data_IF_561265653079
#
_entry.id   IF_561265653079
#
_cell.length_a   1.000
_cell.length_b   1.000
_cell.length_c   1.000
_cell.angle_alpha   90.00
_cell.angle_beta   90.00
_cell.angle_gamma   90.00
#
_symmetry.space_group_name_H-M   'P 1'
#
loop_
_entity.id
_entity.type
_entity.pdbx_description
1 polymer ?
#
# COMPACT_ATOMS: atom_id res chain seq x y z
N UNK A 1 8.73 -23.19 -4.91
CA UNK A 1 7.16 -22.96 -5.46
C UNK A 1 6.64 -22.18 -3.87
N UNK A 2 6.55 -21.43 -4.06
CA UNK A 2 5.64 -20.31 -2.52
C UNK A 2 4.58 -20.87 -2.28
N UNK A 3 3.94 -21.80 -2.23
CA UNK A 3 2.75 -22.71 -1.79
C UNK A 3 2.05 -21.47 -0.54
N UNK A 4 1.08 -20.87 -0.99
CA UNK A 4 0.05 -20.41 0.19
C UNK A 4 -0.62 -21.64 0.65
N UNK A 5 -0.48 -22.57 0.29
CA UNK A 5 -0.79 -23.72 1.16
C UNK A 5 -0.18 -24.37 2.13
N UNK A 6 0.92 -24.40 2.23
CA UNK A 6 1.78 -24.31 3.05
C UNK A 6 1.96 -23.44 4.76
N UNK A 7 1.94 -22.30 4.43
CA UNK A 7 1.52 -20.87 5.11
C UNK A 7 0.06 -20.82 5.79
N UNK A 8 -1.13 -21.96 5.08
CA UNK A 8 -2.15 -22.11 6.11
C UNK A 8 -2.00 -23.14 6.71
N UNK A 9 -1.75 -24.22 6.36
CA UNK A 9 -1.23 -25.36 6.98
C UNK A 9 -1.14 -25.10 8.54
N UNK A 10 0.05 -24.34 8.09
CA UNK A 10 1.06 -23.93 9.57
C UNK A 10 0.38 -23.10 10.34
N UNK A 11 -0.52 -22.36 9.91
CA UNK A 11 -1.20 -21.41 10.65
C UNK A 11 -1.99 -22.13 11.60
N UNK A 12 -2.69 -23.23 10.95
CA UNK A 12 -4.00 -24.00 11.76
C UNK A 12 -2.94 -25.32 12.34
N UNK A 13 -1.90 -25.80 12.12
CA UNK A 13 -1.12 -26.76 13.32
C UNK A 13 -0.64 -26.07 14.22
N UNK A 14 -0.50 -24.67 14.72
CA UNK A 14 -0.29 -24.41 15.94
C UNK A 14 -1.23 -23.75 17.15
N UNK A 15 -0.59 -25.33 17.98
CA UNK A 15 -1.89 -24.90 19.03
C UNK A 15 -1.33 -23.65 19.98
N UNK A 16 -2.71 -23.18 20.22
CA UNK A 16 -2.55 -21.51 20.59
C UNK A 16 -2.53 -21.60 22.44
N UNK A 17 -2.41 -23.06 22.92
CA UNK A 17 -1.89 -22.79 24.48
C UNK A 17 -0.38 -23.27 24.66
N UNK A 18 0.31 -23.40 23.56
CA UNK A 18 1.63 -23.84 23.90
C UNK A 18 1.99 -22.38 23.74
N UNK A 19 1.93 -22.04 22.81
CA UNK A 19 2.34 -20.48 22.30
C UNK A 19 2.14 -19.21 23.18
N UNK A 20 3.32 -18.49 23.61
CA UNK A 20 2.99 -17.01 24.65
C UNK A 20 1.99 -16.21 24.69
N UNK A 21 2.06 -15.42 25.48
CA UNK A 21 0.65 -14.36 24.85
C UNK A 21 0.63 -13.29 23.95
N UNK A 22 2.08 -13.09 23.58
CA UNK A 22 2.54 -11.81 22.39
C UNK A 22 2.41 -13.07 21.24
N UNK A 23 2.59 -13.79 20.53
CA UNK A 23 2.72 -14.58 19.61
C UNK A 23 0.92 -15.22 19.38
N UNK A 24 0.43 -15.39 20.73
CA UNK A 24 -0.95 -15.40 20.05
C UNK A 24 -1.62 -14.13 19.57
N UNK A 25 -1.16 -13.05 20.12
CA UNK A 25 -2.25 -11.95 18.83
C UNK A 25 -1.78 -12.01 17.82
N UNK A 26 -0.08 -11.94 17.38
CA UNK A 26 0.23 -12.11 16.22
C UNK A 26 -0.67 -13.32 15.66
N UNK A 27 -0.86 -14.60 15.85
CA UNK A 27 -1.44 -15.56 15.27
C UNK A 27 -2.85 -14.49 14.93
N UNK A 28 -3.31 -14.12 15.80
CA UNK A 28 -4.40 -13.99 16.14
C UNK A 28 -4.73 -13.07 14.31
N UNK A 29 -3.91 -11.86 14.20
CA UNK A 29 -3.76 -10.76 13.60
C UNK A 29 -3.70 -11.75 12.30
N UNK A 30 -2.38 -12.43 11.84
CA UNK A 30 -2.37 -13.49 10.75
C UNK A 30 -3.66 -14.13 10.08
N UNK A 31 -4.51 -14.77 11.13
CA UNK A 31 -5.76 -15.32 11.18
C UNK A 31 -6.89 -14.62 10.40
N UNK A 32 -6.64 -13.12 10.79
CA UNK A 32 -7.55 -12.43 10.67
C UNK A 32 -7.14 -11.60 9.31
N UNK A 33 -6.15 -11.56 8.78
CA UNK A 33 -5.68 -10.82 7.50
C UNK A 33 -5.07 -11.83 6.25
N UNK A 34 -5.56 -13.37 6.78
CA UNK A 34 -5.04 -14.82 5.92
C UNK A 34 -5.37 -14.60 4.53
N UNK A 35 -6.55 -14.09 3.85
CA UNK A 35 -6.88 -13.43 2.74
C UNK A 35 -6.50 -12.67 1.77
N UNK A 36 -5.78 -11.68 2.28
CA UNK A 36 -4.86 -10.79 2.16
C UNK A 36 -3.03 -11.18 1.77
N UNK A 37 -3.01 -11.73 2.44
CA UNK A 37 -1.90 -12.43 2.99
C UNK A 37 -1.95 -13.36 1.72
N UNK A 38 -2.70 -14.36 1.33
CA UNK A 38 -2.65 -15.56 0.19
C UNK A 38 -2.83 -14.48 -1.09
N UNK A 39 -3.44 -13.15 -1.05
CA UNK A 39 -3.53 -13.02 -2.74
C UNK A 39 -2.05 -12.04 -3.00
N UNK A 40 -1.47 -11.50 -1.49
CA UNK A 40 0.28 -11.41 -1.86
C UNK A 40 0.61 -12.28 -2.65
N UNK A 41 0.66 -14.01 -1.68
CA UNK A 41 1.39 -14.79 -2.26
C UNK A 41 0.87 -15.60 -3.52
N UNK A 42 0.24 -15.41 -4.67
CA UNK A 42 -0.75 -15.59 -5.42
C UNK A 42 0.00 -14.32 -6.42
N UNK A 43 0.06 -13.15 -6.15
CA UNK A 43 0.44 -12.10 -7.18
C UNK A 43 1.99 -11.24 -6.69
N UNK A 44 3.16 -12.05 -7.09
CA UNK A 44 4.28 -11.63 -6.76
C UNK A 44 4.47 -11.01 -7.24
N UNK A 45 4.60 -10.30 -8.29
CA UNK A 45 4.65 -9.46 -9.23
C UNK A 45 4.10 -7.86 -9.26
N UNK A 46 2.96 -7.82 -7.67
CA UNK A 46 2.82 -6.92 -7.08
C UNK A 46 3.33 -6.47 -5.83
N UNK A 47 3.89 -5.62 -6.29
CA UNK A 47 4.67 -5.11 -4.88
C UNK A 47 4.49 -3.50 -3.83
N UNK A 48 4.75 -3.73 -3.19
CA UNK A 48 3.88 -2.32 -2.02
C UNK A 48 5.22 -1.12 -2.85
N UNK A 49 6.49 -1.16 -3.52
CA UNK A 49 6.82 -0.09 -3.65
C UNK A 49 6.50 1.43 -4.55
N UNK A 50 4.84 0.81 -5.24
CA UNK A 50 4.41 2.30 -5.37
C UNK A 50 3.55 3.01 -4.24
N UNK A 51 3.27 1.96 -3.79
CA UNK A 51 2.66 2.82 -2.42
C UNK A 51 3.60 3.12 -1.39
N UNK A 52 4.29 2.67 -1.32
CA UNK A 52 5.73 3.20 -0.38
C UNK A 52 6.62 4.57 -1.05
N UNK A 53 6.76 4.44 -2.49
CA UNK A 53 6.88 6.01 -2.89
C UNK A 53 6.07 6.54 -2.65
N UNK A 54 4.54 6.35 -2.88
CA UNK A 54 3.37 8.00 -2.27
C UNK A 54 3.44 8.06 -1.20
N UNK A 55 3.85 7.31 -0.33
CA UNK A 55 3.90 7.44 1.38
C UNK A 55 5.38 8.37 1.49
N UNK A 56 6.65 8.16 0.95
CA UNK A 56 7.29 8.68 1.25
C UNK A 56 7.36 9.91 0.60
N UNK A 57 6.69 10.51 -0.37
CA UNK A 57 6.74 11.58 -1.22
C UNK A 57 5.49 12.63 -0.37
N UNK A 58 4.79 11.87 0.18
CA UNK A 58 3.79 12.75 1.41
C UNK A 58 4.50 12.83 2.81
N UNK A 59 5.17 12.19 3.01
CA UNK A 59 6.40 12.64 4.58
C UNK A 59 7.20 13.49 3.86
N UNK A 60 7.82 13.55 2.77
CA UNK A 60 8.81 14.56 2.88
C UNK A 60 7.71 16.19 2.70
N UNK A 61 6.52 16.07 1.82
CA UNK A 61 5.94 17.18 1.91
C UNK A 61 5.65 17.40 2.82
N UNK A 62 4.95 16.77 3.77
CA UNK A 62 4.85 17.44 5.71
C UNK A 62 6.22 17.91 5.75
N UNK A 63 7.60 17.32 5.97
CA UNK A 63 9.25 17.64 6.20
C UNK A 63 9.18 18.95 6.02
N UNK A 64 8.89 19.00 4.86
CA UNK A 64 9.66 20.02 4.03
C UNK A 64 8.99 21.51 4.13
N UNK A 65 7.39 21.40 4.96
CA UNK A 65 6.25 21.94 5.04
C UNK A 65 6.46 22.84 6.44
N UNK A 66 7.59 22.30 7.70
CA UNK A 66 7.23 22.26 8.79
C UNK A 66 6.30 21.61 9.27
N UNK A 67 5.14 21.05 8.97
CA UNK A 67 3.72 20.44 8.75
C UNK A 67 2.90 21.21 8.45
N UNK A 68 1.73 20.67 8.93
CA UNK A 68 0.32 21.49 8.24
C UNK A 68 -0.24 21.23 9.20
N UNK A 69 -0.83 22.86 9.33
CA UNK A 69 -2.17 22.91 10.12
C UNK A 69 -3.23 22.30 9.93
N UNK A 70 -3.52 22.75 8.69
CA UNK A 70 -4.77 21.75 8.33
C UNK A 70 -4.46 20.98 7.31
N UNK A 71 -5.45 19.91 7.45
CA UNK A 71 -5.01 18.46 6.49
C UNK A 71 -5.17 18.63 5.37
N UNK A 72 -7.08 19.68 4.99
CA UNK A 72 -6.87 19.63 3.75
C UNK A 72 -5.81 20.07 2.61
N UNK A 73 -4.91 21.21 3.37
CA UNK A 73 -3.87 21.84 2.67
C UNK A 73 -2.89 20.77 1.90
N UNK A 74 -2.36 19.97 2.96
CA UNK A 74 -1.59 18.48 3.37
C UNK A 74 -1.88 17.53 1.83
N UNK A 75 -3.05 17.35 2.03
CA UNK A 75 -4.03 16.48 0.79
C UNK A 75 -3.83 17.09 -0.37
N UNK A 76 -4.43 18.31 -0.50
CA UNK A 76 -4.20 19.42 -2.01
C UNK A 76 -3.12 19.38 -2.39
N UNK A 77 -1.70 19.64 -1.37
CA UNK A 77 -0.27 19.51 -1.96
C UNK A 77 0.17 18.23 -2.22
N UNK A 78 -0.17 17.17 -1.44
CA UNK A 78 0.02 15.58 -2.15
C UNK A 78 -0.38 15.49 -3.39
N UNK A 79 -1.86 16.00 -3.69
CA UNK A 79 -2.68 15.56 -4.95
C UNK A 79 -1.95 16.37 -5.84
N UNK A 80 -1.51 17.81 -6.23
CA UNK A 80 -1.07 18.36 -6.78
C UNK A 80 0.39 17.93 -7.15
N UNK A 81 1.06 17.13 -6.33
CA UNK A 81 2.42 17.34 -6.48
C UNK A 81 2.83 15.45 -6.97
N UNK A 82 1.80 15.10 -6.97
CA UNK A 82 1.84 13.82 -7.04
C UNK A 82 1.45 13.11 -8.57
N UNK A 83 1.08 14.16 -9.37
CA UNK A 83 0.64 13.72 -10.87
C UNK A 83 -1.07 12.75 -10.43
N UNK A 84 -1.67 13.01 -9.71
CA UNK A 84 -2.73 11.98 -9.35
C UNK A 84 -3.69 12.89 -9.68
N UNK A 85 -3.85 14.01 -9.85
CA UNK A 85 -4.73 14.99 -10.14
C UNK A 85 -4.56 14.54 -11.83
N UNK A 86 -5.87 13.68 -12.52
CA UNK A 86 -6.18 13.59 -13.65
C UNK A 86 -7.03 15.02 -14.08
N UNK A 87 -6.44 16.13 -14.45
CA UNK A 87 -7.68 17.04 -15.31
C UNK A 87 -8.41 15.91 -16.25
N UNK A 88 -9.79 16.31 -16.01
CA UNK A 88 -11.11 16.03 -16.67
C UNK A 88 -11.32 16.48 -18.17
N UNK A 89 -10.61 17.42 -18.08
CA UNK A 89 -10.26 18.13 -19.52
C UNK A 89 -9.24 17.38 -20.57
N UNK A 90 -9.42 16.92 -21.23
CA UNK A 90 -8.54 15.86 -22.38
C UNK A 90 -7.96 17.09 -23.26
N UNK A 91 -6.88 17.46 -22.85
CA UNK A 91 -5.52 17.86 -23.47
C UNK A 91 -5.72 17.65 -24.87
N UNK A 92 -6.57 18.27 -26.33
CA UNK A 92 -6.21 17.75 -27.16
C UNK A 92 -5.08 18.02 -27.61
N UNK A 93 -4.05 16.56 -28.03
CA UNK A 93 -3.23 16.98 -28.59
C UNK A 93 -2.69 17.04 -30.45
N UNK A 94 -3.75 18.56 -30.64
CA UNK A 94 -3.01 18.87 -32.47
C UNK A 94 -1.90 18.84 -32.26
N UNK A 95 -1.80 17.46 -33.39
CA UNK A 95 -0.23 17.51 -33.74
C UNK A 95 -0.29 18.14 -34.68
N UNK A 96 0.86 19.17 -34.97
CA UNK A 96 0.95 20.12 -36.25
C UNK A 96 0.71 19.25 -37.48
N UNK A 97 0.50 19.63 -38.42
CA UNK A 97 0.28 18.87 -39.80
C UNK A 97 1.53 19.25 -40.32
N UNK A 98 2.70 18.60 -40.67
CA UNK A 98 3.62 19.07 -41.26
C UNK A 98 3.25 18.83 -42.67
N UNK A 99 3.85 20.54 -43.10
CA UNK A 99 3.45 20.94 -44.62
C UNK A 99 4.96 20.05 -45.50
#
# INVERSE_FOLDING_TARGET
>A
MNNSIDFISTLDEIDANKVCLKLKIILKTLKKYQSFINNTLKYPNITNGPIEGINNKIKLIKRISFGYRNYNNLRNRALLTSRLYASTIKKEIKQPTVA
#
